data_IF_612061041026
#
_entry.id   IF_612061041026
#
_cell.length_a   1.000
_cell.length_b   1.000
_cell.length_c   1.000
_cell.angle_alpha   90.00
_cell.angle_beta   90.00
_cell.angle_gamma   90.00
#
_symmetry.space_group_name_H-M   'P 1'
#
loop_
_entity.id
_entity.type
_entity.pdbx_description
1 polymer ?
#
# COMPACT_ATOMS: atom_id res chain seq x y z
N UNK A 1 -9.96 -3.84 -14.80
CA UNK A 1 -10.42 -2.88 -13.42
C UNK A 1 -9.37 -1.20 -13.64
N UNK A 2 -9.80 -0.46 -13.31
CA UNK A 2 -9.15 0.88 -13.25
C UNK A 2 -9.07 0.63 -11.19
N UNK A 3 -8.28 1.01 -10.63
CA UNK A 3 -8.03 1.11 -9.17
C UNK A 3 -8.06 2.35 -8.71
N UNK A 4 -9.17 2.85 -7.60
CA UNK A 4 -9.62 4.70 -7.22
C UNK A 4 -8.12 5.01 -6.91
N UNK A 5 -7.64 6.05 -7.27
CA UNK A 5 -6.51 7.78 -7.40
C UNK A 5 -6.12 7.18 -5.61
N UNK A 6 -6.34 7.06 -5.00
CA UNK A 6 -6.18 6.93 -3.44
C UNK A 6 -5.25 5.36 -3.35
N UNK A 7 -5.85 4.41 -4.25
CA UNK A 7 -5.25 3.08 -4.10
C UNK A 7 -3.76 3.27 -4.69
N UNK A 8 -3.86 3.85 -5.86
CA UNK A 8 -2.67 4.16 -6.71
C UNK A 8 -2.09 5.10 -5.99
N UNK A 9 -1.80 5.89 -5.13
CA UNK A 9 -1.22 6.73 -4.37
C UNK A 9 -0.52 6.27 -3.58
N UNK A 10 -1.58 5.03 -2.76
CA UNK A 10 -1.01 4.15 -1.86
C UNK A 10 0.42 3.79 -2.73
N UNK A 11 -0.16 2.88 -3.69
CA UNK A 11 1.07 2.08 -4.33
C UNK A 11 2.18 2.70 -4.69
N UNK A 12 2.35 4.18 -5.20
CA UNK A 12 3.86 5.06 -5.45
C UNK A 12 4.11 4.92 -3.85
N UNK A 13 3.54 5.19 -2.88
CA UNK A 13 4.16 5.33 -1.56
C UNK A 13 4.81 4.51 -0.78
N UNK A 14 4.16 3.16 -1.32
CA UNK A 14 4.93 1.81 -1.15
C UNK A 14 5.79 1.59 -1.74
N UNK A 15 6.25 1.50 -2.76
CA UNK A 15 7.25 1.18 -3.63
C UNK A 15 8.10 1.84 -3.31
N UNK A 16 8.39 3.77 -3.05
CA UNK A 16 9.35 4.89 -2.81
C UNK A 16 9.46 3.97 -1.27
N UNK A 17 8.72 4.06 -0.55
CA UNK A 17 9.45 3.16 1.14
C UNK A 17 10.52 2.21 0.94
N UNK A 18 10.06 1.68 -0.06
CA UNK A 18 10.68 0.33 -0.74
C UNK A 18 12.18 0.53 -0.98
N UNK A 19 12.37 2.08 -1.63
CA UNK A 19 14.01 2.41 -1.46
C UNK A 19 14.99 2.50 -0.54
N UNK A 20 13.60 2.78 0.46
CA UNK A 20 14.71 2.86 2.48
C UNK A 20 14.61 1.65 2.97
N UNK A 21 13.39 0.70 3.16
CA UNK A 21 13.11 -0.39 3.41
C UNK A 21 12.71 -1.45 2.62
N UNK A 22 13.31 -2.65 2.34
CA UNK A 22 13.36 -3.49 1.56
C UNK A 22 12.11 -4.44 1.68
N UNK A 23 11.79 -4.37 2.71
CA UNK A 23 11.12 -5.75 3.42
C UNK A 23 10.02 -5.09 4.69
N UNK A 24 8.81 -5.74 4.49
CA UNK A 24 7.36 -4.81 4.77
C UNK A 24 7.53 -5.64 6.22
N UNK A 25 8.54 -5.16 7.22
CA UNK A 25 8.49 -4.75 8.62
C UNK A 25 8.03 -3.83 9.36
N UNK A 26 8.11 -3.98 10.64
CA UNK A 26 7.66 -2.94 11.32
C UNK A 26 8.40 -1.55 10.77
N UNK A 27 9.70 -1.32 10.61
CA UNK A 27 10.31 -0.05 10.30
C UNK A 27 9.38 0.58 8.50
N UNK A 28 9.35 -0.67 8.27
CA UNK A 28 8.22 -0.28 6.40
C UNK A 28 7.13 0.38 6.89
N UNK A 29 6.28 -0.35 7.86
CA UNK A 29 4.80 0.23 7.93
C UNK A 29 4.92 1.58 8.66
N UNK A 30 6.12 1.87 8.98
CA UNK A 30 6.15 2.81 10.21
C UNK A 30 6.10 4.34 9.04
N UNK A 31 7.27 4.18 8.01
CA UNK A 31 7.45 4.51 7.32
C UNK A 31 6.41 5.00 6.03
N UNK A 32 5.71 4.06 5.90
CA UNK A 32 4.41 4.18 5.37
C UNK A 32 3.44 5.63 6.09
N UNK A 33 3.77 4.98 7.35
CA UNK A 33 1.97 5.40 8.01
C UNK A 33 3.04 7.06 8.59
N UNK A 34 4.02 7.38 8.21
CA UNK A 34 4.60 9.13 8.26
C UNK A 34 4.50 9.59 6.81
N UNK A 35 3.91 8.82 5.98
CA UNK A 35 3.91 9.81 4.34
C UNK A 35 2.04 9.76 4.56
N UNK A 36 1.46 8.31 4.99
CA UNK A 36 0.06 8.67 4.60
C UNK A 36 -0.59 7.92 5.70
N UNK A 37 -1.07 8.74 6.33
CA UNK A 37 -2.15 8.40 7.34
C UNK A 37 -3.39 7.68 7.42
N UNK A 38 -3.64 7.55 5.55
CA UNK A 38 -4.65 6.28 5.54
C UNK A 38 -4.85 4.96 4.85
N UNK A 39 -3.34 4.55 5.17
CA UNK A 39 -2.23 3.73 4.03
C UNK A 39 -3.17 2.35 4.60
N UNK A 40 -3.70 2.18 5.57
CA UNK A 40 -4.45 0.98 6.02
C UNK A 40 -5.73 0.54 5.15
N UNK A 41 -6.39 1.42 4.34
CA UNK A 41 -7.71 1.47 4.44
C UNK A 41 -7.11 0.98 2.80
N UNK A 42 -6.71 1.68 2.26
CA UNK A 42 -5.84 1.06 0.69
C UNK A 42 -5.24 0.12 0.24
N UNK A 43 -4.09 -0.45 1.42
CA UNK A 43 -3.83 -1.63 1.59
C UNK A 43 -5.18 -2.77 1.72
N UNK A 44 -5.80 -2.65 2.40
CA UNK A 44 -6.60 -3.43 2.46
C UNK A 44 -7.60 -3.61 0.89
N UNK A 45 -7.97 -2.23 0.29
CA UNK A 45 -8.96 -2.21 -0.73
C UNK A 45 -7.83 -2.81 -1.91
N UNK A 46 -6.32 -2.62 -2.03
CA UNK A 46 -5.50 -3.52 -2.82
C UNK A 46 -5.23 -5.04 -3.14
N UNK A 47 -5.62 -5.39 -0.99
CA UNK A 47 -5.45 -6.81 -1.01
C UNK A 47 -6.58 -7.67 -1.64
N UNK A 48 -7.82 -7.01 -1.15
CA UNK A 48 -9.15 -7.52 -1.96
C UNK A 48 -9.07 -7.24 -3.62
N UNK A 49 -8.59 -6.39 -4.05
CA UNK A 49 -8.83 -6.21 -5.47
C UNK A 49 -7.90 -7.18 -5.78
N UNK A 50 -6.42 -7.78 -5.26
CA UNK A 50 -5.48 -8.65 -5.54
C UNK A 50 -6.18 -9.85 -5.64
N UNK A 51 -7.13 -10.64 -4.82
CA UNK A 51 -7.96 -11.39 -3.97
C UNK A 51 -9.41 -11.91 -4.40
N UNK A 52 -9.70 -10.90 -5.27
CA UNK A 52 -11.25 -10.39 -5.60
C UNK A 52 -11.45 -11.62 -6.82
N UNK A 53 -10.58 -11.91 -7.62
CA UNK A 53 -11.10 -12.67 -8.94
C UNK A 53 -10.09 -14.50 -8.26
N UNK A 54 -10.45 -14.87 -6.89
CA UNK A 54 -9.83 -16.02 -6.52
C UNK A 54 -11.10 -16.71 -5.88
N UNK A 55 -12.27 -16.23 -6.51
CA UNK A 55 -13.91 -17.92 -6.48
C UNK A 55 -13.99 -18.48 -7.72
#
# INVERSE_FOLDING_TARGET
>A
MELAGSVQDYIIVHELCHTIEKNHTKAFWSLVGQVMLGWRQEHEVLEQAAFGNAI
#
